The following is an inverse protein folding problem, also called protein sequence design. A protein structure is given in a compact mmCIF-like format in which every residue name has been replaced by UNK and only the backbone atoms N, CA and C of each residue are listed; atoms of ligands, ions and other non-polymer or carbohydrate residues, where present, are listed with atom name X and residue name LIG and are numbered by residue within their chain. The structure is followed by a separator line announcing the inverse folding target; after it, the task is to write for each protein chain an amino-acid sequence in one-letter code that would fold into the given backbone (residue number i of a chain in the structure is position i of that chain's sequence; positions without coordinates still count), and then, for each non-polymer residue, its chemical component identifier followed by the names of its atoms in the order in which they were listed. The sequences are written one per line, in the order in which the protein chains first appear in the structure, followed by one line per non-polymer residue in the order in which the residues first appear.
data_IF_465013013496
#
_entry.id   IF_465013013496
#
_cell.length_a   1.000
_cell.length_b   1.000
_cell.length_c   1.000
_cell.angle_alpha   90.00
_cell.angle_beta   90.00
_cell.angle_gamma   90.00
#
_symmetry.space_group_name_H-M   'P 1'
#
loop_
_entity.id
_entity.type
_entity.pdbx_description
1 polymer ?
#
# COMPACT_ATOMS: atom_id res chain seq x y z
N UNK A 1 3.46 5.26 18.28
CA UNK A 1 3.30 6.57 17.64
C UNK A 1 2.11 6.32 16.84
N UNK A 2 1.45 7.26 16.24
CA UNK A 2 0.61 7.04 14.67
C UNK A 2 0.95 7.12 13.84
N UNK A 3 0.73 6.19 12.57
CA UNK A 3 1.86 6.53 11.62
C UNK A 3 0.69 5.81 10.11
N UNK A 4 0.82 7.02 9.13
CA UNK A 4 0.50 7.29 7.98
C UNK A 4 1.24 6.83 6.64
N UNK A 5 1.53 5.38 5.99
CA UNK A 5 2.23 4.85 4.57
C UNK A 5 1.37 5.67 3.29
N UNK A 6 1.82 5.97 2.58
CA UNK A 6 1.14 5.84 1.35
C UNK A 6 1.79 5.12 0.11
N UNK A 7 1.14 4.32 -0.63
CA UNK A 7 1.65 4.01 -1.59
C UNK A 7 0.93 4.43 -2.96
N UNK A 8 1.27 5.05 -4.21
CA UNK A 8 0.91 5.31 -5.29
C UNK A 8 0.31 4.22 -6.06
N UNK A 9 0.85 3.41 -6.28
CA UNK A 9 0.53 2.05 -6.31
C UNK A 9 -0.59 1.18 -5.98
N UNK A 10 -0.83 0.25 -6.66
CA UNK A 10 -2.08 -0.63 -6.17
C UNK A 10 -1.55 -1.74 -5.02
N UNK A 11 -1.93 -1.73 -3.99
CA UNK A 11 -1.81 -2.71 -2.64
C UNK A 11 -2.37 -3.94 -2.81
N UNK A 12 -3.48 -3.99 -3.97
CA UNK A 12 -3.99 -5.57 -4.20
C UNK A 12 -3.10 -6.32 -5.35
N UNK A 13 -2.25 -5.31 -5.93
CA UNK A 13 -1.24 -6.28 -6.92
C UNK A 13 -0.22 -6.07 -6.50
N UNK A 14 0.61 -7.61 -6.56
CA UNK A 14 1.84 -7.91 -6.29
C UNK A 14 2.80 -7.14 -6.93
N UNK A 15 4.02 -6.46 -6.16
CA UNK A 15 4.96 -5.66 -6.66
C UNK A 15 6.07 -5.64 -5.61
N UNK A 16 7.11 -5.01 -6.16
CA UNK A 16 8.03 -4.81 -5.15
C UNK A 16 7.93 -3.68 -4.39
N UNK A 17 7.57 -2.27 -4.57
CA UNK A 17 7.13 -0.98 -3.52
C UNK A 17 5.70 -1.50 -2.49
N UNK A 18 4.90 -2.45 -2.68
CA UNK A 18 4.00 -2.89 -2.21
C UNK A 18 4.16 -3.83 -1.74
N UNK A 19 5.40 -4.91 -1.88
CA UNK A 19 5.25 -5.49 -0.67
C UNK A 19 6.34 -5.11 0.49
N UNK A 20 7.38 -3.62 0.14
CA UNK A 20 8.09 -2.91 1.24
C UNK A 20 7.08 -2.61 2.07
N UNK A 21 6.35 -1.74 1.44
CA UNK A 21 5.14 -0.60 2.48
C UNK A 21 4.13 -1.45 3.22
N UNK A 22 3.70 -2.87 2.39
CA UNK A 22 2.78 -3.52 3.50
C UNK A 22 4.19 -4.61 4.78
N UNK A 23 5.34 -4.42 4.15
CA UNK A 23 6.20 -5.56 5.49
C UNK A 23 6.63 -4.34 5.92
N UNK A 24 6.94 -3.40 5.99
CA UNK A 24 7.10 -1.88 6.80
C UNK A 24 6.02 -1.98 8.03
N UNK A 25 5.12 -1.75 7.81
CA UNK A 25 3.26 -1.32 8.45
C UNK A 25 3.30 -2.90 9.24
N UNK A 26 3.82 -3.72 8.91
CA UNK A 26 3.88 -5.02 9.75
C UNK A 26 5.01 -5.34 10.65
N UNK A 27 6.38 -4.65 10.57
CA UNK A 27 7.22 -4.29 11.23
C UNK A 27 6.83 -3.25 12.32
N UNK A 28 6.31 -1.79 12.09
CA UNK A 28 6.19 -0.89 12.57
C UNK A 28 5.12 -1.34 13.82
N UNK A 29 3.88 -1.85 13.06
CA UNK A 29 2.96 -2.71 13.81
C UNK A 29 3.19 -3.80 15.19
N UNK A 30 4.29 -4.42 14.57
CA UNK A 30 4.68 -5.32 15.75
C UNK A 30 5.84 -4.56 16.88
N UNK A 31 6.47 -3.54 16.64
CA UNK A 31 7.20 -2.45 17.37
C UNK A 31 5.91 -1.56 18.59
N UNK A 32 4.46 -1.91 18.19
CA UNK A 32 3.33 -1.46 18.78
C UNK A 32 2.97 0.12 18.42
N UNK A 33 3.45 0.54 17.51
CA UNK A 33 2.88 1.69 16.57
C UNK A 33 1.29 0.98 15.84
N UNK A 34 0.30 2.53 16.24
CA UNK A 34 -0.51 2.52 15.60
C UNK A 34 -0.32 2.87 13.77
N UNK A 35 -0.60 1.90 12.52
CA UNK A 35 -0.48 1.96 11.23
C UNK A 35 -1.28 2.07 10.10
N UNK A 36 -1.89 2.71 9.73
CA UNK A 36 -2.22 2.60 8.20
C UNK A 36 -1.68 3.08 7.24
N UNK A 37 -2.49 2.34 6.27
CA UNK A 37 -1.86 2.33 4.76
C UNK A 37 -2.70 3.20 3.87
N UNK A 38 -2.65 3.42 2.85
CA UNK A 38 -3.51 4.57 2.06
C UNK A 38 -2.79 4.05 0.81
N UNK A 39 -4.02 3.64 0.11
CA UNK A 39 -3.50 3.74 -1.51
C UNK A 39 -4.55 3.09 -2.37
N UNK A 40 -4.02 3.35 -4.03
CA UNK A 40 -5.17 2.58 -4.51
C UNK A 40 -5.34 0.60 -4.32
N UNK A 41 -6.52 0.41 -4.65
CA UNK A 41 -6.61 -1.36 -4.81
C UNK A 41 -7.72 -1.41 -5.59
N UNK A 42 -6.70 -2.49 -7.16
CA UNK A 42 -7.65 -2.80 -7.79
C UNK A 42 -8.25 -4.01 -7.36
N UNK A 43 -8.92 -4.13 -6.45
CA UNK A 43 -9.61 -5.68 -5.81
C UNK A 43 -9.69 -5.11 -4.37
N UNK A 44 -9.82 -6.03 -3.48
CA UNK A 44 -10.12 -6.40 -1.75
C UNK A 44 -8.40 -5.94 -1.28
N UNK A 45 -8.71 -5.01 -0.66
CA UNK A 45 -7.55 -4.79 0.44
C UNK A 45 -6.78 -6.11 0.88
N UNK A 46 -5.36 -6.16 0.32
CA UNK A 46 -4.73 -7.57 0.81
C UNK A 46 -4.63 -7.98 2.35
N UNK A 47 -4.66 -6.77 3.05
CA UNK A 47 -4.27 -6.88 4.94
C UNK A 47 -5.51 -5.59 5.88
N UNK A 48 -5.58 -5.79 6.81
CA UNK A 48 -6.49 -5.12 8.19
C UNK A 48 -4.93 -3.58 7.88
N UNK A 49 -5.71 -2.79 8.06
CA UNK A 49 -4.83 -1.10 8.23
C UNK A 49 -4.86 -1.17 6.85
N UNK A 50 -5.35 -1.35 5.76
CA UNK A 50 -5.21 -1.07 4.34
C UNK A 50 -6.40 -0.30 4.42
N UNK A 51 -6.58 1.19 3.94
CA UNK A 51 -7.60 1.45 3.25
C UNK A 51 -7.64 2.44 2.54
N UNK A 52 -8.29 1.58 1.20
CA UNK A 52 -8.25 1.75 -0.64
C UNK A 52 -9.05 3.03 -0.55
N UNK A 53 -7.74 4.04 -1.44
CA UNK A 53 -8.42 5.34 -2.21
C UNK A 53 -8.83 4.95 -3.47
N UNK A 54 -9.43 3.81 -3.95
CA UNK A 54 -9.92 3.85 -5.07
C UNK A 54 -9.54 2.81 -6.15
N UNK A 55 -9.51 3.17 -7.49
CA UNK A 55 -8.29 2.20 -8.30
C UNK A 55 -7.60 2.55 -8.82
N UNK A 56 -6.24 2.06 -9.48
CA UNK A 56 -5.28 2.91 -9.81
C UNK A 56 -5.50 3.04 -11.35
N UNK A 57 -4.90 4.31 -11.38
CA UNK A 57 -4.56 4.70 -12.97
C UNK A 57 -4.00 4.53 -13.72
N UNK A 58 -4.29 3.47 -14.96
CA UNK A 58 -2.78 3.45 -15.83
C UNK A 58 -1.88 4.72 -16.22
N UNK A 59 -1.25 5.18 -16.16
CA UNK A 59 -0.19 5.86 -16.45
C UNK A 59 1.10 5.59 -17.13
N UNK A 60 1.13 5.79 -18.88
CA UNK A 60 2.44 5.26 -19.31
C UNK A 60 3.11 6.16 -19.49
N UNK A 61 4.61 5.78 -18.80
CA UNK A 61 5.59 6.78 -18.84
C UNK A 61 6.84 6.13 -19.20
N UNK A 62 7.67 6.65 -19.66
CA UNK A 62 9.03 5.95 -19.86
C UNK A 62 9.22 4.96 -20.29
N UNK A 63 7.97 4.22 -21.06
CA UNK A 63 8.22 2.71 -21.80
C UNK A 63 7.86 1.59 -19.94
N UNK A 64 7.01 2.50 -19.48
CA UNK A 64 6.03 1.27 -18.51
C UNK A 64 4.81 0.41 -19.70
N UNK A 65 5.20 -0.58 -19.31
CA UNK A 65 3.95 -1.79 -19.84
C UNK A 65 2.89 -1.74 -18.44
#
# INVERSE_FOLDING_TARGET
MRIGLVSPYSLSVPGGVQGQVLGLARALRAQGHAVQVLGPCDGPPPEPGVTPLGNSVPLAANGSV
#
